data_IF_726520540470
#
_entry.id   IF_726520540470
#
_cell.length_a   1.000
_cell.length_b   1.000
_cell.length_c   1.000
_cell.angle_alpha   90.00
_cell.angle_beta   90.00
_cell.angle_gamma   90.00
#
_symmetry.space_group_name_H-M   'P 1'
#
loop_
_entity.id
_entity.type
_entity.pdbx_description
1 polymer ?
#
# COMPACT_ATOMS: atom_id res chain seq x y z
N UNK A 1 56.86 -12.25 -0.58
CA UNK A 1 55.60 -12.31 -1.51
C UNK A 1 54.07 -13.09 -1.61
N UNK A 2 54.04 -14.45 -0.60
CA UNK A 2 53.43 -15.46 -0.98
C UNK A 2 52.08 -14.62 0.18
N UNK A 3 52.04 -13.93 1.05
CA UNK A 3 50.84 -13.30 1.47
C UNK A 3 49.37 -12.61 0.81
N UNK A 4 49.98 -11.78 -0.42
CA UNK A 4 49.06 -11.43 -0.67
C UNK A 4 48.43 -12.30 -1.92
N UNK A 5 48.60 -13.22 -2.27
CA UNK A 5 48.08 -14.16 -3.14
C UNK A 5 46.77 -14.62 -2.27
N UNK A 6 47.10 -15.21 -1.28
CA UNK A 6 45.92 -15.96 -0.34
C UNK A 6 45.31 -14.98 0.07
N UNK A 7 45.48 -13.53 0.43
CA UNK A 7 44.27 -12.43 0.64
C UNK A 7 43.42 -12.03 -0.98
N UNK A 8 43.87 -12.21 -1.54
CA UNK A 8 43.25 -12.21 -3.04
C UNK A 8 42.28 -13.07 -3.77
N UNK A 9 42.79 -14.28 -2.80
CA UNK A 9 41.64 -15.78 -3.12
C UNK A 9 41.18 -15.49 -2.06
N UNK A 10 41.18 -15.21 -0.93
CA UNK A 10 39.76 -15.04 0.18
C UNK A 10 39.04 -14.15 -0.68
N UNK A 11 39.64 -12.64 -0.78
CA UNK A 11 38.06 -12.13 -0.85
C UNK A 11 37.57 -12.41 -2.39
N UNK A 12 38.27 -13.08 -3.30
CA UNK A 12 37.22 -13.21 -4.29
C UNK A 12 36.31 -14.81 -4.30
N UNK A 13 36.39 -15.73 -3.60
CA UNK A 13 35.51 -16.24 -2.75
C UNK A 13 34.67 -15.94 -2.02
N UNK A 14 35.06 -14.52 -1.11
CA UNK A 14 33.73 -13.84 -0.98
C UNK A 14 33.01 -12.93 -1.55
N UNK A 15 33.60 -12.38 -2.44
CA UNK A 15 32.79 -11.73 -3.31
C UNK A 15 32.07 -12.61 -4.42
N UNK A 16 32.53 -13.95 -5.06
CA UNK A 16 31.78 -15.11 -5.33
C UNK A 16 30.66 -15.12 -4.56
N UNK A 17 30.85 -15.57 -3.54
CA UNK A 17 29.74 -16.24 -2.73
C UNK A 17 28.53 -14.94 -2.57
N UNK A 18 29.04 -13.65 -2.28
CA UNK A 18 27.96 -12.57 -1.91
C UNK A 18 27.54 -11.93 -3.25
N UNK A 19 27.50 -12.58 -4.49
CA UNK A 19 27.16 -11.99 -5.61
C UNK A 19 26.52 -13.49 -5.93
N UNK A 20 26.61 -14.14 -5.89
CA UNK A 20 25.39 -15.83 -5.58
C UNK A 20 24.47 -15.07 -4.88
N UNK A 21 24.40 -15.05 -3.51
CA UNK A 21 22.78 -14.53 -2.70
C UNK A 21 22.87 -13.35 -2.64
N UNK A 22 23.24 -12.08 -3.62
CA UNK A 22 22.54 -10.75 -4.17
C UNK A 22 22.07 -11.77 -5.54
N UNK A 23 22.33 -12.35 -6.10
CA UNK A 23 21.46 -13.10 -7.38
C UNK A 23 20.61 -13.97 -7.41
N UNK A 24 20.58 -14.71 -5.91
CA UNK A 24 19.16 -15.14 -5.52
C UNK A 24 18.29 -14.53 -5.00
N UNK A 25 18.78 -13.86 -4.23
CA UNK A 25 17.67 -12.50 -3.84
C UNK A 25 16.99 -12.12 -4.46
N UNK A 26 17.57 -11.24 -5.66
CA UNK A 26 16.81 -10.65 -6.73
C UNK A 26 16.17 -11.68 -7.33
N UNK A 27 16.43 -13.15 -7.88
CA UNK A 27 15.47 -14.56 -8.77
C UNK A 27 14.19 -14.42 -7.59
N UNK A 28 14.51 -14.59 -6.11
CA UNK A 28 13.62 -14.47 -5.27
C UNK A 28 12.10 -13.01 -5.33
N UNK A 29 12.86 -12.23 -5.42
CA UNK A 29 12.20 -10.38 -5.20
C UNK A 29 11.24 -10.85 -6.73
N UNK A 30 11.85 -11.11 -7.64
CA UNK A 30 11.62 -11.25 -8.93
C UNK A 30 10.25 -11.96 -9.36
N UNK A 31 10.48 -13.42 -8.48
CA UNK A 31 9.53 -14.45 -8.70
C UNK A 31 8.12 -14.24 -7.89
N UNK A 32 8.77 -13.55 -6.64
CA UNK A 32 7.73 -12.97 -5.91
C UNK A 32 6.75 -12.22 -6.33
N UNK A 33 7.58 -11.20 -7.18
CA UNK A 33 5.95 -10.35 -8.40
C UNK A 33 5.41 -10.85 -9.02
N UNK A 34 5.92 -11.67 -9.80
CA UNK A 34 5.37 -12.33 -10.59
C UNK A 34 4.62 -13.68 -10.16
N UNK A 35 4.40 -13.61 -8.53
CA UNK A 35 2.97 -14.87 -8.23
C UNK A 35 2.57 -14.16 -7.56
N UNK A 36 1.85 -12.35 -7.40
CA UNK A 36 1.22 -11.52 -7.07
C UNK A 36 1.08 -11.60 -5.57
N UNK A 37 2.39 -11.91 -4.88
CA UNK A 37 2.21 -12.38 -3.46
C UNK A 37 2.69 -10.85 -2.93
N UNK A 38 3.51 -9.93 -3.39
CA UNK A 38 3.53 -8.94 -3.03
C UNK A 38 2.72 -7.87 -4.74
N UNK A 39 1.90 -7.12 -3.98
CA UNK A 39 1.83 -6.36 -5.16
C UNK A 39 2.77 -5.07 -4.53
N UNK A 40 3.42 -5.06 -5.97
CA UNK A 40 4.06 -3.32 -6.02
C UNK A 40 3.07 -2.33 -5.59
N UNK A 41 3.90 -1.38 -4.60
CA UNK A 41 3.23 -0.22 -4.26
C UNK A 41 2.55 0.17 -5.83
N UNK A 42 0.95 -0.13 -5.64
CA UNK A 42 0.77 1.16 -7.06
C UNK A 42 1.03 2.03 -6.77
N UNK A 43 2.03 2.98 -7.59
CA UNK A 43 2.17 4.15 -7.32
C UNK A 43 0.63 5.04 -7.77
N UNK A 44 0.24 5.17 -6.62
CA UNK A 44 -1.39 5.94 -6.96
C UNK A 44 -0.92 7.22 -7.26
N UNK A 45 -0.78 7.62 -8.34
CA UNK A 45 -0.52 8.45 -9.34
C UNK A 45 -1.37 9.81 -8.29
N UNK A 46 -0.77 10.72 -8.22
CA UNK A 46 -1.19 12.34 -7.47
C UNK A 46 -2.19 13.15 -8.37
N UNK A 47 -2.66 12.09 -9.65
CA UNK A 47 -4.45 13.23 -9.78
C UNK A 47 -5.08 13.48 -8.88
N UNK A 48 -5.16 14.40 -8.48
CA UNK A 48 -6.08 14.77 -7.32
C UNK A 48 -7.62 14.14 -8.12
N UNK A 49 -8.00 13.00 -7.66
CA UNK A 49 -8.93 12.98 -8.36
C UNK A 49 -10.63 14.19 -8.05
N UNK A 50 -10.89 14.62 -8.95
CA UNK A 50 -11.94 15.44 -8.72
C UNK A 50 -13.17 14.67 -8.39
N UNK A 51 -13.58 14.97 -6.78
CA UNK A 51 -14.96 14.07 -6.72
C UNK A 51 -16.09 15.08 -6.84
N UNK A 52 -16.61 14.75 -7.82
CA UNK A 52 -18.13 15.72 -8.50
C UNK A 52 -19.20 15.28 -7.38
N UNK A 53 -19.44 14.10 -6.76
CA UNK A 53 -20.50 13.67 -5.85
C UNK A 53 -20.01 12.85 -4.65
N UNK A 54 -20.99 12.53 -3.87
CA UNK A 54 -20.86 11.36 -2.64
C UNK A 54 -20.49 10.32 -2.86
N UNK A 55 -20.99 10.23 -4.63
CA UNK A 55 -20.80 8.44 -4.69
C UNK A 55 -19.49 8.58 -5.28
N UNK A 56 -18.50 9.24 -5.88
CA UNK A 56 -17.40 9.73 -6.38
C UNK A 56 -16.56 9.22 -5.07
N UNK A 57 -16.92 9.95 -3.66
CA UNK A 57 -16.01 9.38 -2.35
C UNK A 57 -16.66 7.79 -2.17
N UNK A 58 -17.77 7.85 -2.29
CA UNK A 58 -18.14 6.14 -1.86
C UNK A 58 -17.21 4.87 -2.55
N UNK A 59 -17.26 5.56 -4.33
CA UNK A 59 -16.50 4.17 -4.78
C UNK A 59 -14.96 4.71 -4.59
N UNK A 60 -14.53 5.96 -3.70
CA UNK A 60 -13.08 5.80 -3.40
C UNK A 60 -12.74 5.17 -2.31
N UNK A 61 -13.42 5.46 -1.14
CA UNK A 61 -13.72 4.61 0.09
C UNK A 61 -13.94 3.21 -0.21
N UNK A 62 -14.45 2.59 -1.21
CA UNK A 62 -14.89 1.11 -1.12
C UNK A 62 -13.02 0.52 -1.94
N UNK A 63 -12.72 1.62 -2.74
CA UNK A 63 -11.57 1.00 -3.18
C UNK A 63 -10.17 1.08 -2.62
N UNK A 64 -9.79 2.01 -2.09
CA UNK A 64 -8.94 2.27 -0.64
C UNK A 64 -9.16 1.33 0.10
N UNK A 65 -10.21 0.52 0.76
CA UNK A 65 -10.44 -0.20 2.24
C UNK A 65 -10.01 -1.61 1.26
N UNK A 66 -10.61 -2.09 0.04
CA UNK A 66 -10.46 -3.23 -0.29
C UNK A 66 -8.78 -3.34 -1.04
N UNK A 67 -7.99 -2.06 -0.95
CA UNK A 67 -6.28 -2.60 -1.32
C UNK A 67 -5.89 -2.41 -0.07
N UNK A 68 -6.43 -1.66 1.38
CA UNK A 68 -5.43 -2.45 2.38
C UNK A 68 -6.31 -3.76 2.97
N UNK A 69 -7.04 -4.52 2.57
CA UNK A 69 -7.45 -5.38 2.90
C UNK A 69 -8.60 -5.84 3.85
N UNK A 70 -9.11 -4.48 4.54
CA UNK A 70 -10.18 -4.13 5.22
C UNK A 70 -11.41 -4.52 5.00
N UNK A 71 -12.17 -5.34 5.92
CA UNK A 71 -13.63 -4.69 5.84
C UNK A 71 -14.32 -4.16 6.29
N UNK A 72 -16.17 -4.19 5.82
CA UNK A 72 -16.46 -2.64 6.17
C UNK A 72 -16.50 -2.92 7.98
N UNK A 73 -16.64 -3.46 8.72
CA UNK A 73 -16.17 -4.00 10.58
C UNK A 73 -15.04 -3.20 10.73
N UNK A 74 -14.27 -3.97 10.26
CA UNK A 74 -12.68 -3.77 10.55
C UNK A 74 -12.44 -1.99 10.25
N UNK A 75 -13.39 -1.66 9.09
CA UNK A 75 -12.97 0.12 9.11
C UNK A 75 -13.80 0.52 9.96
N UNK A 76 -15.07 0.72 10.52
CA UNK A 76 -15.45 1.03 11.34
C UNK A 76 -15.31 0.86 12.44
N UNK A 77 -14.58 -0.03 12.90
CA UNK A 77 -13.64 -0.32 14.11
C UNK A 77 -12.82 1.01 14.36
N UNK A 78 -11.86 0.83 13.30
CA UNK A 78 -10.69 2.06 13.36
C UNK A 78 -10.78 3.03 13.17
N UNK A 79 -12.08 3.23 12.49
CA UNK A 79 -12.41 4.88 12.45
C UNK A 79 -13.71 5.33 13.37
N UNK A 80 -13.74 4.26 14.39
CA UNK A 80 -14.71 4.57 15.33
C UNK A 80 -15.92 5.35 15.23
N UNK A 81 -16.43 4.79 13.86
CA UNK A 81 -18.00 5.14 13.60
C UNK A 81 -18.65 3.44 13.86
N UNK A 82 -20.03 3.73 13.40
CA UNK A 82 -21.00 2.32 12.97
C UNK A 82 -20.57 1.89 11.52
N UNK A 83 -20.56 0.30 11.79
CA UNK A 83 -20.98 -0.03 10.67
C UNK A 83 -22.11 0.61 9.13
N UNK A 84 -23.19 0.84 9.81
CA UNK A 84 -24.10 1.43 9.35
C UNK A 84 -23.56 2.65 8.44
N UNK A 85 -22.72 3.51 9.28
CA UNK A 85 -21.97 5.16 8.94
C UNK A 85 -21.02 4.38 7.32
N UNK A 86 -20.05 3.21 7.91
CA UNK A 86 -19.22 2.99 6.60
C UNK A 86 -20.33 2.81 5.21
N UNK A 87 -21.33 1.92 5.94
CA UNK A 87 -22.01 1.72 4.50
C UNK A 87 -22.74 2.40 3.76
N UNK A 88 -22.98 3.89 4.46
CA UNK A 88 -23.99 4.63 3.46
C UNK A 88 -22.67 5.82 3.15
N UNK A 89 -21.44 5.45 3.53
CA UNK A 89 -20.65 6.62 2.92
C UNK A 89 -19.94 5.67 1.58
N UNK A 90 -20.09 4.27 2.04
CA UNK A 90 -19.67 3.45 0.24
C UNK A 90 -20.66 3.69 -0.46
N UNK A 91 -22.32 3.59 -0.57
CA UNK A 91 -22.84 3.71 -1.04
C UNK A 91 -23.74 5.11 -1.46
N UNK A 92 -22.57 6.39 -1.33
CA UNK A 92 -22.36 7.48 -1.32
C UNK A 92 -24.13 8.39 -0.58
N UNK A 93 -24.51 7.98 0.49
CA UNK A 93 -25.34 8.74 0.85
C UNK A 93 -24.76 9.57 1.82
N UNK A 94 -25.97 10.67 2.66
CA UNK A 94 -25.72 11.86 3.34
C UNK A 94 -25.14 11.43 4.70
N UNK A 95 -23.95 11.90 4.92
CA UNK A 95 -23.42 11.19 6.13
C UNK A 95 -22.53 12.57 6.69
N UNK A 96 -22.24 12.72 8.12
CA UNK A 96 -21.83 13.90 8.59
C UNK A 96 -20.25 13.84 8.15
N UNK A 97 -19.84 15.13 7.62
CA UNK A 97 -18.39 15.45 7.32
C UNK A 97 -17.40 15.05 8.19
N UNK A 98 -18.00 14.79 9.41
CA UNK A 98 -16.89 14.73 10.86
C UNK A 98 -16.48 12.53 10.70
N UNK A 99 -17.95 11.89 10.38
CA UNK A 99 -17.45 10.53 10.39
C UNK A 99 -16.89 10.39 8.50
N UNK A 100 -16.86 10.93 7.58
CA UNK A 100 -15.83 11.10 6.21
C UNK A 100 -14.96 11.24 6.74
N UNK A 101 -14.91 12.29 7.81
CA UNK A 101 -13.19 12.86 7.70
C UNK A 101 -12.30 11.63 8.98
N UNK A 102 -12.89 10.85 9.48
CA UNK A 102 -12.60 9.88 10.21
C UNK A 102 -12.12 8.50 9.54
N UNK A 103 -12.95 8.30 8.38
CA UNK A 103 -12.41 7.18 7.79
C UNK A 103 -11.66 7.41 6.63
N UNK A 104 -12.02 8.44 6.19
CA UNK A 104 -10.17 9.08 5.27
C UNK A 104 -9.30 8.81 5.74
N UNK A 105 -9.02 9.58 7.20
CA UNK A 105 -7.93 9.22 7.76
C UNK A 105 -7.45 8.02 8.08
N UNK A 106 -8.34 7.18 8.44
CA UNK A 106 -7.72 5.51 8.78
C UNK A 106 -7.24 4.93 6.98
N UNK A 107 -8.16 5.34 5.87
CA UNK A 107 -7.80 5.35 4.56
C UNK A 107 -6.86 5.91 4.13
N UNK A 108 -6.13 7.11 5.08
CA UNK A 108 -4.62 7.39 4.20
C UNK A 108 -5.18 8.63 3.10
N UNK A 109 -6.65 8.65 2.65
CA UNK A 109 -6.95 9.36 1.84
C UNK A 109 -7.16 11.33 2.84
N UNK A 110 -6.65 11.83 1.31
CA UNK A 110 -6.82 13.57 1.64
C UNK A 110 -7.52 14.19 0.94
N UNK A 111 -8.88 14.71 1.92
CA UNK A 111 -9.90 15.55 1.03
C UNK A 111 -9.15 16.37 1.30
N UNK A 112 -9.00 17.67 0.08
CA UNK A 112 -9.47 19.22 -0.10
C UNK A 112 -10.66 20.07 -0.38
N UNK A 113 -10.81 20.24 0.04
CA UNK A 113 -12.08 21.68 -0.43
C UNK A 113 -11.48 22.48 -1.31
N UNK A 114 -12.64 22.45 -2.36
CA UNK A 114 -12.43 23.89 -3.85
C UNK A 114 -13.08 24.64 -2.64
N UNK A 115 -12.43 26.26 -3.30
CA UNK A 115 -13.35 27.53 -2.74
C UNK A 115 -13.93 27.38 -3.52
#
# INVERSE_FOLDING_TARGET
>A
MENRLLTKLASAGEQSRENVTRETLQQIMDLVVATGLVQEPEVVTNNADELNSSADLGVLVVSRRKVKNLTQEALSDLASVSVGTVKNIESGGNVRVESILRVTKVLGLRLLCQK
#
